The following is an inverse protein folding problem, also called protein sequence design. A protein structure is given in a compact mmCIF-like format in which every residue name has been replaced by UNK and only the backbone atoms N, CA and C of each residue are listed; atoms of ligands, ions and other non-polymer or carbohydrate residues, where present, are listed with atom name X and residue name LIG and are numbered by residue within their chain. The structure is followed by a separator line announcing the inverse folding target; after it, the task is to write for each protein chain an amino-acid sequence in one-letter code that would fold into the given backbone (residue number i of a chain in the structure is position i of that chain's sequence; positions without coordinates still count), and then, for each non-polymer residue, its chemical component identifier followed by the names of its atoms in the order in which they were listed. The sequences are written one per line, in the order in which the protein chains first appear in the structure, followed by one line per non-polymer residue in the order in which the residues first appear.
data_IF_027507774291
#
_entry.id   IF_027507774291
#
_cell.length_a   1.000
_cell.length_b   1.000
_cell.length_c   1.000
_cell.angle_alpha   90.00
_cell.angle_beta   90.00
_cell.angle_gamma   90.00
#
_symmetry.space_group_name_H-M   'P 1'
#
loop_
_entity.id
_entity.type
_entity.pdbx_description
1 polymer ?
#
# COMPACT_ATOMS: atom_id res chain seq x y z
N UNK A 1 37.15 -8.37 50.45
CA UNK A 1 35.93 -8.64 50.95
C UNK A 1 34.45 -8.34 49.82
N UNK A 2 34.05 -8.73 48.55
CA UNK A 2 33.37 -8.55 47.35
C UNK A 2 31.69 -8.93 48.50
N UNK A 3 30.88 -7.88 47.75
CA UNK A 3 29.37 -8.58 48.37
C UNK A 3 29.48 -9.22 47.25
N UNK A 4 28.60 -10.65 47.96
CA UNK A 4 27.66 -11.58 47.09
C UNK A 4 26.67 -10.87 46.49
N UNK A 5 26.23 -11.22 45.30
CA UNK A 5 24.94 -10.42 44.55
C UNK A 5 23.54 -11.05 45.15
N UNK A 6 23.15 -10.44 45.78
CA UNK A 6 21.81 -10.32 46.50
C UNK A 6 20.75 -10.89 45.05
N UNK A 7 19.61 -12.12 45.67
CA UNK A 7 18.59 -12.78 44.73
C UNK A 7 17.78 -11.81 43.70
N UNK A 8 17.92 -10.57 43.84
CA UNK A 8 17.72 -9.40 43.04
C UNK A 8 18.17 -8.76 42.01
N UNK A 9 19.25 -9.33 42.15
CA UNK A 9 20.22 -8.99 40.65
C UNK A 9 20.30 -9.75 40.08
N UNK A 10 20.24 -11.14 40.16
CA UNK A 10 19.89 -12.01 39.34
C UNK A 10 18.47 -12.10 38.24
N UNK A 11 17.39 -11.85 39.28
CA UNK A 11 15.96 -11.40 38.61
C UNK A 11 16.26 -10.16 37.27
N UNK A 12 16.90 -9.36 37.04
CA UNK A 12 17.03 -8.11 36.68
C UNK A 12 18.02 -8.31 35.38
N UNK A 13 19.23 -9.77 35.91
CA UNK A 13 20.13 -10.13 34.61
C UNK A 13 19.03 -10.82 33.52
N UNK A 14 17.77 -11.71 34.23
CA UNK A 14 16.70 -12.58 32.88
C UNK A 14 16.28 -11.89 32.68
N UNK A 15 15.81 -10.38 32.91
CA UNK A 15 15.40 -9.62 31.75
C UNK A 15 16.07 -8.81 30.82
N UNK A 16 16.99 -8.08 30.90
CA UNK A 16 18.12 -8.14 29.99
C UNK A 16 18.99 -8.37 29.11
N UNK A 17 18.66 -10.58 29.10
CA UNK A 17 19.25 -11.00 27.92
C UNK A 17 18.21 -10.51 26.76
N UNK A 18 18.93 -10.25 25.58
CA UNK A 18 18.02 -10.09 24.52
C UNK A 18 17.92 -12.04 24.30
N UNK A 19 16.60 -11.96 24.03
CA UNK A 19 16.39 -13.73 23.11
C UNK A 19 16.63 -13.40 22.47
N UNK A 20 17.82 -13.44 21.86
CA UNK A 20 18.28 -13.97 20.67
C UNK A 20 18.33 -15.77 20.53
N UNK A 21 16.69 -16.05 19.83
CA UNK A 21 16.60 -17.33 19.13
C UNK A 21 15.26 -17.44 19.31
N UNK A 22 14.01 -16.91 18.34
CA UNK A 22 12.90 -17.50 18.01
C UNK A 22 12.33 -16.36 16.22
N UNK A 23 13.82 -16.82 15.60
CA UNK A 23 13.85 -16.72 14.31
C UNK A 23 13.60 -17.98 13.36
N UNK A 24 12.98 -19.05 14.26
CA UNK A 24 13.06 -20.55 12.86
C UNK A 24 11.68 -21.51 13.50
N UNK A 25 10.75 -20.49 13.72
CA UNK A 25 9.07 -21.64 14.06
C UNK A 25 7.83 -20.74 13.49
N UNK A 26 7.98 -19.75 12.75
CA UNK A 26 6.63 -19.64 11.83
C UNK A 26 6.81 -20.22 10.83
N UNK A 27 5.13 -21.33 10.87
CA UNK A 27 5.18 -22.22 9.82
C UNK A 27 5.58 -21.27 8.43
N UNK A 28 5.83 -21.83 7.43
CA UNK A 28 6.09 -21.18 5.97
C UNK A 28 4.36 -20.65 5.58
N UNK A 29 4.75 -19.69 5.56
CA UNK A 29 3.06 -18.82 5.37
C UNK A 29 2.77 -20.28 4.05
N UNK A 30 1.51 -20.22 3.73
CA UNK A 30 0.97 -21.25 2.79
C UNK A 30 1.94 -20.42 1.46
N UNK A 31 2.19 -21.03 0.81
CA UNK A 31 2.35 -20.64 -0.81
C UNK A 31 1.38 -20.35 -1.78
N UNK A 32 -0.30 -19.64 -0.95
CA UNK A 32 -0.89 -19.73 -1.74
C UNK A 32 -0.42 -18.21 -2.39
N UNK A 33 -0.32 -18.49 -3.91
CA UNK A 33 -0.10 -17.66 -4.80
C UNK A 33 0.18 -16.01 -4.29
N UNK A 34 0.98 -15.55 -4.21
CA UNK A 34 1.71 -13.98 -3.40
C UNK A 34 1.01 -13.45 -5.26
N UNK A 35 0.03 -12.98 -5.14
CA UNK A 35 -0.85 -12.25 -6.30
C UNK A 35 0.53 -11.29 -7.44
N UNK A 36 0.58 -12.26 -8.12
CA UNK A 36 1.91 -11.96 -9.06
C UNK A 36 1.70 -10.23 -10.00
N UNK A 37 2.35 -9.44 -9.11
CA UNK A 37 2.53 -8.20 -9.46
C UNK A 37 3.37 -7.67 -10.29
N UNK A 38 2.43 -7.21 -11.47
CA UNK A 38 3.28 -6.38 -12.59
C UNK A 38 3.03 -4.95 -12.78
N UNK A 39 4.54 -4.25 -13.12
CA UNK A 39 4.70 -3.15 -13.23
C UNK A 39 3.94 -3.03 -14.77
N UNK A 40 3.25 -1.49 -14.91
CA UNK A 40 2.53 -1.45 -15.51
C UNK A 40 2.76 0.39 -16.03
N UNK A 41 3.73 0.96 -17.33
CA UNK A 41 3.27 2.49 -16.94
C UNK A 41 2.80 3.27 -17.97
N UNK A 42 1.95 4.30 -17.68
CA UNK A 42 0.88 4.45 -18.42
C UNK A 42 1.27 5.94 -18.33
N UNK A 43 0.54 7.11 -19.51
CA UNK A 43 0.70 8.69 -19.47
C UNK A 43 -0.91 9.26 -18.63
N UNK A 44 -0.81 9.66 -17.77
CA UNK A 44 -1.96 10.58 -17.44
C UNK A 44 -1.56 12.27 -17.56
N UNK A 45 -3.06 12.61 -17.19
CA UNK A 45 -2.66 13.99 -17.11
C UNK A 45 -1.91 14.67 -15.58
N UNK A 46 -1.34 15.25 -16.22
CA UNK A 46 -0.60 16.16 -14.46
C UNK A 46 -1.82 16.27 -13.59
N UNK A 47 -2.80 17.00 -13.74
CA UNK A 47 -4.49 17.16 -12.97
C UNK A 47 -4.70 16.18 -12.20
N UNK A 48 -4.25 14.85 -12.92
CA UNK A 48 -5.22 13.69 -12.22
C UNK A 48 -4.01 13.30 -11.24
N UNK A 49 -2.72 13.42 -11.64
CA UNK A 49 -1.52 13.61 -10.27
C UNK A 49 -1.50 14.18 -8.99
N UNK A 50 -1.97 15.75 -9.64
CA UNK A 50 -2.20 16.63 -8.33
C UNK A 50 -2.87 16.28 -7.52
N UNK A 51 -4.09 16.04 -8.31
CA UNK A 51 -5.49 14.78 -7.70
C UNK A 51 -5.14 14.05 -6.43
N UNK A 52 -4.40 13.19 -7.32
CA UNK A 52 -3.92 11.35 -6.53
C UNK A 52 -3.07 12.38 -5.24
N UNK A 53 -2.14 13.11 -5.36
CA UNK A 53 -1.04 14.02 -4.62
C UNK A 53 -1.83 14.33 -3.62
N UNK A 54 -3.08 15.55 -3.64
CA UNK A 54 -3.85 15.86 -2.67
C UNK A 54 -4.12 14.97 -1.66
N UNK A 55 -5.10 13.96 -2.59
CA UNK A 55 -5.91 12.75 -1.69
C UNK A 55 -5.23 12.10 -0.50
N UNK A 56 -4.45 11.43 -0.92
CA UNK A 56 -2.79 10.78 -0.72
C UNK A 56 -2.32 11.79 0.62
N UNK A 57 -2.18 13.26 0.23
CA UNK A 57 -2.20 13.84 1.38
C UNK A 57 -3.18 13.93 2.82
N UNK A 58 -4.11 13.68 2.25
CA UNK A 58 -5.26 14.13 3.27
C UNK A 58 -5.53 12.95 3.97
N UNK A 59 -5.10 11.47 3.23
CA UNK A 59 -5.30 10.65 3.80
C UNK A 59 -3.97 10.27 4.72
N UNK A 60 -2.70 11.02 4.46
CA UNK A 60 -1.90 11.06 5.63
C UNK A 60 -1.98 12.00 7.02
N UNK A 61 -2.80 12.27 6.55
CA UNK A 61 -2.77 13.81 7.69
C UNK A 61 -4.55 13.34 9.08
N UNK A 62 -5.53 12.33 8.48
CA UNK A 62 -6.45 11.37 8.99
C UNK A 62 -5.96 9.90 9.54
N UNK A 63 -4.92 9.55 8.94
CA UNK A 63 -4.24 8.12 9.29
C UNK A 63 -3.17 8.65 10.42
N UNK A 64 -2.29 8.94 9.93
CA UNK A 64 -0.82 9.70 10.19
C UNK A 64 0.25 8.55 9.24
N UNK A 65 0.97 9.09 8.82
CA UNK A 65 2.14 8.55 7.86
C UNK A 65 2.41 7.46 7.27
N UNK A 66 2.74 6.63 8.53
CA UNK A 66 2.73 5.29 8.81
C UNK A 66 1.90 4.35 8.18
N UNK A 67 0.43 4.62 8.19
CA UNK A 67 -1.06 4.18 8.34
C UNK A 67 -1.96 4.13 7.13
N UNK A 68 -1.34 5.65 6.23
CA UNK A 68 -2.22 5.66 4.97
C UNK A 68 -1.35 5.07 4.23
N UNK A 69 -2.45 4.80 2.75
CA UNK A 69 -2.33 3.87 1.65
C UNK A 69 -1.07 4.26 0.93
N UNK A 70 -0.19 3.70 0.08
CA UNK A 70 0.82 3.75 -0.85
C UNK A 70 -0.28 4.50 -2.08
N UNK A 71 0.09 5.24 -3.07
CA UNK A 71 0.02 5.61 -4.17
C UNK A 71 -0.69 4.71 -4.66
N UNK A 72 0.14 3.56 -5.04
CA UNK A 72 -0.27 2.08 -5.97
C UNK A 72 -1.50 1.66 -5.78
N UNK A 73 -1.71 1.61 -4.30
CA UNK A 73 -3.08 0.80 -3.54
C UNK A 73 -4.00 1.85 -3.80
N UNK A 74 -4.15 2.72 -3.70
CA UNK A 74 -5.01 3.83 -4.48
C UNK A 74 -5.50 3.68 -5.19
N UNK A 75 -4.44 3.86 -6.65
CA UNK A 75 -4.31 3.41 -8.33
C UNK A 75 -5.01 2.37 -8.48
N UNK A 76 -4.70 1.14 -7.54
CA UNK A 76 -5.06 -0.62 -8.06
C UNK A 76 -6.21 -0.19 -7.72
N UNK A 77 -7.32 -0.03 -6.53
CA UNK A 77 -8.66 0.35 -5.92
C UNK A 77 -8.79 1.44 -6.97
N UNK A 78 -8.67 2.20 -7.27
CA UNK A 78 -9.21 3.27 -8.85
C UNK A 78 -9.91 2.57 -10.01
N UNK A 79 -8.97 1.56 -10.21
CA UNK A 79 -8.74 0.74 -11.18
C UNK A 79 -9.57 0.03 -11.44
N UNK A 80 -9.23 -1.24 -10.09
CA UNK A 80 -11.01 -1.96 -10.00
C UNK A 80 -12.14 -1.38 -9.67
N UNK A 81 -12.54 -0.15 -9.27
CA UNK A 81 -14.00 0.32 -9.03
C UNK A 81 -14.31 0.51 -10.51
N UNK A 82 -13.36 1.19 -11.22
CA UNK A 82 -13.79 1.92 -12.76
C UNK A 82 -14.19 0.36 -13.23
N UNK A 83 -13.09 -0.86 -13.33
CA UNK A 83 -14.00 -2.32 -14.10
C UNK A 83 -15.05 -2.67 -13.38
N UNK A 84 -15.61 -2.60 -12.20
CA UNK A 84 -16.23 -3.49 -12.12
C UNK A 84 -17.31 -2.10 -12.16
N UNK A 85 -17.84 -1.11 -12.30
CA UNK A 85 -18.53 -0.13 -12.59
C UNK A 85 -18.95 -0.39 -14.40
N UNK A 86 -18.14 -0.29 -15.19
CA UNK A 86 -17.89 -0.98 -16.62
C UNK A 86 -18.50 -2.11 -16.93
N UNK A 87 -18.51 -3.28 -16.18
CA UNK A 87 -19.45 -4.42 -15.79
C UNK A 87 -20.82 -4.22 -16.05
N UNK A 88 -21.42 -3.37 -14.86
CA UNK A 88 -22.65 -2.84 -14.87
C UNK A 88 -23.27 -2.25 -15.54
N UNK A 89 -22.85 -1.15 -16.25
CA UNK A 89 -22.78 -0.32 -17.23
C UNK A 89 -22.06 -0.13 -18.23
N UNK A 90 -22.13 -1.37 -19.16
CA UNK A 90 -20.99 -0.84 -19.91
C UNK A 90 -20.71 -0.19 -21.57
N UNK A 91 -22.41 0.08 -21.37
CA UNK A 91 -22.24 1.24 -22.90
C UNK A 91 -22.08 2.29 -22.51
N UNK A 92 -22.30 2.92 -21.53
CA UNK A 92 -21.96 4.07 -20.90
C UNK A 92 -20.63 4.62 -20.62
N UNK A 93 -20.18 3.71 -20.28
CA UNK A 93 -18.09 3.39 -20.22
C UNK A 93 -17.76 3.20 -21.47
N UNK A 94 -18.08 2.86 -22.35
CA UNK A 94 -17.67 2.27 -23.94
C UNK A 94 -17.41 4.51 -24.27
N UNK A 95 -18.84 4.79 -24.43
CA UNK A 95 -19.21 6.40 -24.75
C UNK A 95 -17.78 7.26 -24.22
N UNK A 96 -17.99 7.06 -22.80
CA UNK A 96 -17.43 8.31 -21.89
C UNK A 96 -15.75 8.26 -22.31
N UNK A 97 -15.39 6.42 -21.79
CA UNK A 97 -14.16 6.66 -22.85
C UNK A 97 -13.05 6.88 -24.04
N UNK A 98 -14.21 6.84 -25.11
CA UNK A 98 -14.18 7.10 -26.61
C UNK A 98 -13.80 8.78 -26.11
N UNK A 99 -14.76 9.52 -25.36
CA UNK A 99 -14.84 10.66 -25.54
C UNK A 99 -13.51 11.31 -24.99
N UNK A 100 -12.77 10.60 -23.87
CA UNK A 100 -11.65 11.02 -23.24
C UNK A 100 -11.05 10.88 -23.82
N UNK A 101 -10.78 9.88 -25.00
CA UNK A 101 -9.81 9.43 -25.73
C UNK A 101 -9.30 10.27 -26.79
N UNK A 102 -10.43 11.15 -27.24
CA UNK A 102 -10.84 12.01 -28.58
C UNK A 102 -10.16 13.41 -27.58
N UNK A 103 -10.56 14.27 -26.92
CA UNK A 103 -10.39 14.94 -26.10
C UNK A 103 -8.22 14.89 -25.64
N UNK A 104 -7.87 14.06 -25.37
CA UNK A 104 -6.19 13.42 -24.93
C UNK A 104 -5.93 13.85 -26.51
N UNK A 105 -6.11 13.49 -27.81
CA UNK A 105 -6.15 13.59 -28.99
C UNK A 105 -5.94 15.02 -29.62
N UNK A 106 -7.17 15.63 -29.37
CA UNK A 106 -6.94 16.89 -29.86
C UNK A 106 -6.14 17.80 -29.04
N UNK A 107 -6.15 17.80 -27.82
CA UNK A 107 -4.75 18.45 -27.09
C UNK A 107 -3.14 18.26 -27.05
N UNK A 108 -3.13 16.97 -28.49
CA UNK A 108 -1.92 16.33 -28.76
C UNK A 108 -1.30 17.30 -30.14
N UNK A 109 -2.14 17.54 -30.86
CA UNK A 109 -1.92 18.52 -32.28
C UNK A 109 -2.04 19.96 -31.86
#
# INVERSE_FOLDING_TARGET
MSPEPTAGDQLLAQYLQPTESEADSLPPAPKGQAASLRRATFQVRESVLDELDRFHLELQLALGKNNAPYKETIVEAAIVHLLNQAKEDGGQWIERLQQWQQSRLRSRR
#
